data_IF_689352223913
#
_entry.id   IF_689352223913
#
_cell.length_a   1.000
_cell.length_b   1.000
_cell.length_c   1.000
_cell.angle_alpha   90.00
_cell.angle_beta   90.00
_cell.angle_gamma   90.00
#
_symmetry.space_group_name_H-M   'P 1'
#
loop_
_entity.id
_entity.type
_entity.pdbx_description
1 polymer ?
#
# COMPACT_ATOMS: atom_id res chain seq x y z
N UNK A 1 76.78 -14.78 49.35
CA UNK A 1 75.59 -15.09 49.43
C UNK A 1 74.71 -13.76 49.07
N UNK A 2 74.49 -13.71 47.83
CA UNK A 2 73.63 -12.02 47.87
C UNK A 2 71.88 -12.64 47.70
N UNK A 3 71.24 -12.02 48.60
CA UNK A 3 69.93 -12.33 49.04
C UNK A 3 68.49 -11.57 47.60
N UNK A 4 68.02 -12.77 46.92
CA UNK A 4 67.23 -11.33 46.06
C UNK A 4 65.94 -11.27 46.53
N UNK A 5 65.70 -10.32 46.52
CA UNK A 5 64.12 -9.61 47.16
C UNK A 5 63.27 -9.48 45.51
N UNK A 6 62.41 -10.62 45.70
CA UNK A 6 60.90 -10.50 44.58
C UNK A 6 59.89 -9.39 44.97
N UNK A 7 59.67 -8.48 44.49
CA UNK A 7 58.46 -7.41 44.09
C UNK A 7 57.61 -7.97 43.75
N UNK A 8 56.38 -8.48 44.35
CA UNK A 8 55.30 -8.71 43.66
C UNK A 8 54.74 -7.57 43.01
N UNK A 9 54.65 -7.14 42.02
CA UNK A 9 53.48 -5.90 40.98
C UNK A 9 52.10 -6.69 41.62
N UNK A 10 50.84 -6.21 42.05
CA UNK A 10 49.75 -6.78 42.04
C UNK A 10 48.92 -5.74 41.10
N UNK A 11 48.92 -6.15 39.92
CA UNK A 11 47.81 -5.06 38.77
C UNK A 11 46.77 -5.32 39.25
N UNK A 12 46.04 -4.33 40.13
CA UNK A 12 44.34 -4.47 40.09
C UNK A 12 43.71 -4.45 38.67
N UNK A 13 42.69 -5.23 37.74
CA UNK A 13 42.28 -5.07 36.98
C UNK A 13 41.09 -3.95 37.42
N UNK A 14 40.95 -2.65 37.21
CA UNK A 14 39.84 -2.17 37.15
C UNK A 14 38.87 -2.51 36.08
N UNK A 15 38.38 -3.02 36.14
CA UNK A 15 36.76 -3.21 35.08
C UNK A 15 35.71 -2.33 35.46
N UNK A 16 35.81 -0.70 34.60
CA UNK A 16 34.77 -0.20 34.74
C UNK A 16 33.68 -1.17 33.80
N UNK A 17 32.92 -1.35 34.92
CA UNK A 17 31.28 -1.59 34.22
C UNK A 17 30.91 -0.36 33.39
N UNK A 18 30.75 -0.28 32.26
CA UNK A 18 30.44 0.66 31.52
C UNK A 18 28.96 -0.05 31.47
N UNK A 19 27.90 0.65 32.01
CA UNK A 19 26.34 0.26 32.08
C UNK A 19 26.02 0.22 30.98
N UNK A 20 25.73 -1.17 30.57
CA UNK A 20 24.70 -1.54 29.20
C UNK A 20 24.19 -0.32 29.31
N UNK A 21 23.80 0.46 28.16
CA UNK A 21 22.66 1.32 28.34
C UNK A 21 21.46 0.49 27.74
N UNK A 22 20.16 0.46 28.45
CA UNK A 22 19.05 -0.78 28.58
C UNK A 22 18.72 -0.23 26.86
N UNK A 23 18.67 -0.98 25.86
CA UNK A 23 17.99 -0.92 25.21
C UNK A 23 16.98 -0.42 25.19
N UNK A 24 16.36 0.66 24.65
CA UNK A 24 15.00 1.54 24.75
C UNK A 24 13.77 0.39 24.59
N UNK A 25 13.16 -0.29 24.81
CA UNK A 25 12.17 -0.90 24.69
C UNK A 25 10.77 -0.29 24.25
N UNK A 26 10.80 -0.21 23.08
CA UNK A 26 9.40 0.34 22.71
C UNK A 26 8.30 0.00 22.42
N UNK A 27 7.10 0.24 23.21
CA UNK A 27 5.85 -0.38 22.69
C UNK A 27 5.40 -0.48 21.62
N UNK A 28 4.64 -1.62 20.94
CA UNK A 28 4.08 -1.63 19.56
C UNK A 28 3.20 -0.62 19.15
N UNK A 29 3.87 -0.10 17.92
CA UNK A 29 2.86 1.28 17.53
C UNK A 29 1.63 0.63 17.13
N UNK A 30 1.37 -0.63 16.44
CA UNK A 30 0.15 -0.89 16.56
C UNK A 30 -1.16 -1.37 17.83
N UNK A 31 -0.50 -1.21 18.61
CA UNK A 31 -1.08 -1.43 19.87
C UNK A 31 -1.50 0.25 20.66
N UNK A 32 -0.81 1.40 20.15
CA UNK A 32 -0.59 2.22 20.85
C UNK A 32 -1.71 3.12 19.71
N UNK A 33 -2.05 2.68 18.41
CA UNK A 33 -2.56 3.18 17.25
C UNK A 33 -3.77 3.01 17.11
N UNK A 34 -4.52 1.48 18.31
CA UNK A 34 -5.76 1.12 18.46
C UNK A 34 -6.95 1.13 18.92
N UNK A 35 -6.28 2.22 19.70
CA UNK A 35 -7.58 3.26 20.67
C UNK A 35 -7.99 4.46 19.64
N UNK A 36 -6.92 4.24 18.59
CA UNK A 36 -7.77 5.21 17.85
C UNK A 36 -8.62 4.75 16.73
N UNK A 37 -8.01 3.34 16.42
CA UNK A 37 -9.40 2.76 15.36
C UNK A 37 -8.74 2.67 14.43
N UNK A 38 -7.37 2.80 13.85
CA UNK A 38 -6.51 2.57 12.50
C UNK A 38 -5.19 1.55 12.79
N UNK A 39 -5.72 0.40 11.55
CA UNK A 39 -3.83 -0.62 11.78
C UNK A 39 -2.61 0.29 11.66
N UNK A 40 -1.51 0.16 12.06
CA UNK A 40 0.34 -0.10 11.34
C UNK A 40 0.26 -0.86 10.43
N UNK A 41 0.40 -0.42 8.89
CA UNK A 41 0.84 -1.36 8.14
C UNK A 41 2.46 -0.49 7.59
N UNK A 42 2.99 -1.81 7.14
CA UNK A 42 4.02 -1.86 6.27
C UNK A 42 4.32 -2.32 5.35
N UNK A 43 5.25 -2.15 4.27
CA UNK A 43 5.72 -3.05 3.15
C UNK A 43 6.52 -4.15 3.37
N UNK A 44 6.31 -5.09 2.58
CA UNK A 44 6.79 -6.47 2.63
C UNK A 44 7.10 -7.27 1.08
N UNK A 45 8.26 -7.23 0.89
CA UNK A 45 8.88 -8.03 -0.77
C UNK A 45 9.26 -9.36 -0.24
N UNK A 46 8.96 -10.40 -1.83
CA UNK A 46 9.24 -11.75 -0.97
C UNK A 46 11.30 -12.10 -0.73
N UNK A 47 11.69 -11.30 -0.88
CA UNK A 47 13.51 -11.32 -0.58
C UNK A 47 13.19 -11.13 1.21
N UNK A 48 12.31 -10.13 1.18
CA UNK A 48 12.48 -9.84 3.16
C UNK A 48 12.17 -11.02 4.00
N UNK A 49 11.45 -11.82 3.13
CA UNK A 49 11.12 -13.25 3.80
C UNK A 49 12.57 -13.50 4.54
N UNK A 50 13.66 -13.63 3.78
CA UNK A 50 14.67 -13.89 4.32
C UNK A 50 15.63 -12.94 5.17
N UNK A 51 15.15 -11.70 5.78
CA UNK A 51 15.56 -11.28 6.51
C UNK A 51 15.13 -11.01 7.81
N UNK A 52 15.56 -11.90 8.54
CA UNK A 52 15.08 -12.02 10.15
C UNK A 52 14.65 -10.52 10.52
N UNK A 53 15.74 -9.87 10.54
CA UNK A 53 15.83 -8.49 11.61
C UNK A 53 14.74 -7.87 10.95
N UNK A 54 14.17 -7.60 9.19
CA UNK A 54 13.05 -6.80 9.18
C UNK A 54 12.15 -7.06 9.13
N UNK A 55 12.14 -8.66 9.17
CA UNK A 55 10.69 -9.72 9.59
C UNK A 55 10.41 -9.37 11.08
N UNK A 56 11.45 -9.46 11.75
CA UNK A 56 11.37 -8.64 13.94
C UNK A 56 10.82 -7.58 13.89
N UNK A 57 11.03 -6.64 13.01
CA UNK A 57 10.57 -5.03 13.61
C UNK A 57 9.32 -4.66 12.68
N UNK A 58 8.93 -5.57 11.98
CA UNK A 58 7.53 -5.03 11.38
C UNK A 58 6.34 -6.02 12.14
N UNK A 59 7.25 -7.28 12.41
CA UNK A 59 6.50 -7.86 13.83
C UNK A 59 6.01 -7.10 14.99
N UNK A 60 7.31 -6.55 15.73
CA UNK A 60 7.47 -5.45 16.77
C UNK A 60 6.38 -4.08 16.44
N UNK A 61 6.10 -3.56 15.55
CA UNK A 61 5.35 -2.76 14.80
C UNK A 61 4.19 -1.99 14.21
N UNK A 62 4.38 -3.12 13.31
CA UNK A 62 2.76 -3.49 12.27
C UNK A 62 2.29 -4.67 12.89
N UNK A 63 1.19 -4.14 12.41
CA UNK A 63 -0.43 -5.63 12.18
C UNK A 63 -0.90 -5.93 10.90
N UNK A 64 -0.28 -4.71 9.78
CA UNK A 64 -0.47 -5.20 8.64
C UNK A 64 0.24 -4.99 7.88
N UNK A 65 0.41 -5.47 6.39
CA UNK A 65 1.54 -5.58 5.63
C UNK A 65 0.82 -5.42 4.23
N UNK A 66 1.46 -4.83 3.54
CA UNK A 66 0.91 -4.94 1.96
C UNK A 66 2.21 -5.51 0.84
N UNK A 67 2.11 -6.42 0.30
CA UNK A 67 3.12 -7.18 -0.47
C UNK A 67 3.27 -5.82 -1.97
N UNK A 68 5.05 -5.82 -1.99
CA UNK A 68 5.44 -4.72 -2.71
C UNK A 68 4.93 -5.03 -4.24
N UNK A 69 4.96 -6.39 -4.95
CA UNK A 69 5.09 -7.07 -6.28
C UNK A 69 3.90 -7.99 -6.43
N UNK A 70 4.10 -9.10 -5.44
CA UNK A 70 3.58 -10.88 -5.41
C UNK A 70 2.16 -10.76 -5.66
N UNK A 71 1.18 -9.88 -4.69
CA UNK A 71 -0.06 -10.10 -4.99
C UNK A 71 -0.69 -9.48 -6.57
N UNK A 72 0.32 -8.90 -7.49
CA UNK A 72 -0.03 -7.48 -8.69
C UNK A 72 -0.29 -8.74 -9.49
N UNK A 73 -1.12 -8.36 -10.42
CA UNK A 73 -1.61 -9.36 -11.37
C UNK A 73 -0.70 -9.67 -12.59
N UNK A 74 0.85 -9.11 -13.02
CA UNK A 74 1.86 -9.82 -13.56
C UNK A 74 2.80 -10.37 -12.95
N UNK A 75 2.91 -10.69 -11.86
CA UNK A 75 3.58 -12.18 -10.90
C UNK A 75 2.42 -12.93 -10.61
N UNK A 76 0.99 -12.76 -10.58
CA UNK A 76 0.16 -14.22 -10.25
C UNK A 76 0.02 -14.31 -11.42
N UNK A 77 -0.73 -14.20 -12.76
CA UNK A 77 -0.53 -14.52 -13.87
C UNK A 77 0.49 -15.38 -14.85
N UNK A 78 0.29 -16.52 -14.40
CA UNK A 78 1.16 -17.97 -15.21
C UNK A 78 0.64 -18.12 -17.05
N UNK A 79 1.47 -17.64 -17.80
CA UNK A 79 1.57 -17.94 -19.04
C UNK A 79 1.42 -19.56 -19.63
N UNK A 80 2.19 -20.38 -18.94
CA UNK A 80 2.34 -21.78 -18.98
C UNK A 80 1.04 -22.29 -18.13
N UNK A 81 0.59 -21.95 -17.26
CA UNK A 81 -0.13 -22.26 -16.65
C UNK A 81 -1.97 -21.86 -17.30
N UNK A 82 -1.52 -21.07 -18.27
CA UNK A 82 -2.91 -20.37 -18.74
C UNK A 82 -3.12 -21.30 -20.02
N UNK A 83 -1.96 -21.40 -20.74
CA UNK A 83 -1.99 -22.33 -22.03
C UNK A 83 -1.97 -24.29 -21.83
N UNK A 84 -1.97 -24.11 -20.23
CA UNK A 84 -2.53 -25.82 -19.84
C UNK A 84 -3.99 -25.66 -19.63
N UNK A 85 -4.70 -24.57 -19.40
CA UNK A 85 -6.19 -24.71 -19.34
C UNK A 85 -6.91 -25.51 -20.71
N UNK A 86 -7.95 -25.74 -20.59
CA UNK A 86 -8.80 -26.05 -21.82
C UNK A 86 -10.25 -25.46 -21.92
N UNK A 87 -10.43 -24.77 -20.48
CA UNK A 87 -11.81 -23.48 -20.91
C UNK A 87 -11.47 -21.87 -21.09
N UNK A 88 -9.81 -21.87 -21.70
CA UNK A 88 -9.38 -20.37 -22.21
C UNK A 88 -9.24 -19.18 -21.14
N UNK A 89 -9.30 -19.44 -20.47
CA UNK A 89 -9.00 -18.63 -19.20
C UNK A 89 -8.25 -18.38 -18.53
N UNK A 90 -7.58 -17.80 -17.87
CA UNK A 90 -6.01 -17.03 -17.82
C UNK A 90 -5.50 -18.08 -16.28
N UNK A 91 -4.14 -18.97 -16.34
CA UNK A 91 -4.18 -19.50 -14.77
C UNK A 91 -2.91 -18.40 -14.07
N UNK A 92 -2.83 -19.37 -13.04
CA UNK A 92 -2.37 -18.40 -11.82
C UNK A 92 -0.57 -18.84 -11.15
N UNK A 93 0.00 -18.52 -10.69
CA UNK A 93 0.86 -18.82 -9.31
C UNK A 93 0.70 -18.24 -8.65
N UNK A 94 0.50 -18.73 -7.39
CA UNK A 94 0.26 -18.13 -6.34
C UNK A 94 1.81 -18.19 -5.33
N UNK A 95 2.33 -19.14 -5.74
CA UNK A 95 3.65 -19.63 -4.93
C UNK A 95 4.37 -18.64 -4.29
N UNK A 96 4.74 -17.78 -4.17
CA UNK A 96 5.12 -16.77 -3.55
C UNK A 96 4.48 -15.41 -3.09
N UNK A 97 3.04 -15.21 -3.40
CA UNK A 97 2.53 -14.54 -2.77
C UNK A 97 1.54 -15.42 -1.12
N UNK A 98 1.77 -16.65 -1.41
CA UNK A 98 1.13 -18.25 -0.56
C UNK A 98 2.12 -17.74 0.96
N UNK A 99 3.28 -17.36 0.25
CA UNK A 99 4.07 -17.62 1.38
C UNK A 99 4.44 -16.56 2.22
N UNK A 100 3.87 -15.73 1.50
CA UNK A 100 4.08 -14.40 2.03
C UNK A 100 2.90 -14.20 3.35
N UNK A 101 1.52 -14.17 2.50
CA UNK A 101 0.40 -14.50 3.22
C UNK A 101 0.17 -15.82 4.33
N UNK A 102 1.40 -16.85 4.22
CA UNK A 102 1.23 -17.69 5.12
C UNK A 102 1.76 -16.91 6.31
N UNK A 103 2.94 -16.58 5.81
CA UNK A 103 4.18 -15.86 7.24
C UNK A 103 2.92 -14.53 8.15
N UNK A 104 2.03 -13.83 7.20
CA UNK A 104 1.03 -12.76 7.79
C UNK A 104 0.08 -13.93 8.75
N UNK A 105 -0.51 -14.59 8.54
CA UNK A 105 -1.26 -15.65 9.40
C UNK A 105 -0.32 -16.01 10.51
N UNK A 106 0.55 -16.76 10.12
CA UNK A 106 1.47 -17.54 11.36
C UNK A 106 2.29 -16.33 12.31
N UNK A 107 1.95 -14.81 12.09
CA UNK A 107 2.30 -13.64 13.04
C UNK A 107 1.01 -13.26 13.36
N UNK A 108 -0.12 -13.51 13.22
CA UNK A 108 -1.64 -12.56 12.97
C UNK A 108 -1.56 -11.33 12.50
N UNK A 109 -0.84 -11.22 11.38
CA UNK A 109 -0.75 -9.80 11.05
C UNK A 109 -1.44 -9.75 9.54
N UNK A 110 -2.79 -9.18 9.43
CA UNK A 110 -3.32 -8.48 7.82
C UNK A 110 -2.52 -8.68 6.63
N UNK A 111 -3.31 -8.77 5.63
CA UNK A 111 -2.75 -8.32 4.98
C UNK A 111 -3.81 -7.73 3.87
N UNK A 112 -3.13 -6.42 3.20
CA UNK A 112 -3.70 -5.58 2.03
C UNK A 112 -3.42 -6.50 0.60
N UNK A 113 -4.21 -7.35 0.10
CA UNK A 113 -4.31 -7.15 -1.07
C UNK A 113 -3.92 -5.87 -2.31
N UNK A 114 -3.13 -6.46 -2.92
CA UNK A 114 -2.81 -5.35 -3.86
C UNK A 114 -2.02 -5.49 -5.11
N UNK A 115 -2.32 -5.94 -6.34
CA UNK A 115 -3.65 -5.04 -6.77
C UNK A 115 -4.20 -6.08 -7.64
N UNK A 116 -5.49 -6.15 -7.65
CA UNK A 116 -6.25 -6.90 -8.83
C UNK A 116 -6.03 -6.31 -10.40
N UNK A 117 -6.35 -4.94 -10.47
CA UNK A 117 -6.26 -4.45 -11.57
C UNK A 117 -5.37 -2.91 -12.00
N UNK A 118 -4.67 -3.00 -12.38
CA UNK A 118 -3.63 -1.82 -12.63
C UNK A 118 -3.09 -1.94 -14.16
N UNK A 119 -3.30 -0.73 -14.69
CA UNK A 119 -2.85 -0.98 -16.68
C UNK A 119 -1.08 -0.89 -16.68
N UNK A 120 -0.71 -0.29 -15.34
CA UNK A 120 1.16 0.06 -15.34
C UNK A 120 1.53 -1.43 -15.11
N UNK A 121 0.87 -2.55 -14.37
CA UNK A 121 1.39 -3.59 -13.87
C UNK A 121 0.66 -5.12 -14.18
N UNK A 122 0.34 -4.90 -15.84
CA UNK A 122 -0.42 -6.06 -16.41
C UNK A 122 0.42 -6.46 -17.50
N UNK A 123 -0.06 -7.58 -18.16
CA UNK A 123 0.85 -8.31 -18.96
C UNK A 123 0.56 -7.91 -20.35
N UNK A 124 0.70 -8.05 -21.60
CA UNK A 124 0.31 -7.30 -22.84
C UNK A 124 -0.27 -8.87 -23.04
N UNK A 125 0.48 -10.14 -23.10
CA UNK A 125 -0.64 -11.39 -23.74
C UNK A 125 -1.70 -11.66 -23.36
N UNK A 126 -1.99 -11.02 -21.80
CA UNK A 126 -3.46 -11.49 -21.35
C UNK A 126 -4.65 -11.05 -22.32
N UNK A 127 -4.24 -9.64 -22.96
CA UNK A 127 -4.97 -9.09 -23.64
C UNK A 127 -5.02 -9.61 -25.05
N UNK A 128 -3.98 -10.69 -25.64
CA UNK A 128 -3.56 -10.90 -27.00
C UNK A 128 -4.63 -12.13 -27.36
N UNK A 129 -5.26 -12.57 -28.56
CA UNK A 129 -6.06 -13.72 -29.36
C UNK A 129 -4.91 -14.59 -28.75
N UNK A 130 -5.31 -15.81 -28.26
CA UNK A 130 -5.10 -17.30 -27.24
C UNK A 130 -4.10 -16.93 -26.56
N UNK A 131 -3.55 -15.76 -26.07
CA UNK A 131 -2.67 -14.93 -25.20
C UNK A 131 -0.95 -15.42 -26.00
N UNK A 132 -1.23 -15.20 -27.21
CA UNK A 132 -0.15 -15.49 -28.12
C UNK A 132 0.46 -13.58 -28.58
N UNK A 133 1.37 -12.90 -27.62
CA UNK A 133 1.96 -11.18 -28.34
C UNK A 133 1.86 -11.20 -29.20
N UNK A 134 2.18 -11.97 -30.22
CA UNK A 134 1.80 -12.19 -32.36
C UNK A 134 0.84 -11.81 -32.49
N UNK A 135 0.11 -12.01 -31.54
CA UNK A 135 -1.23 -12.09 -32.61
C UNK A 135 -2.09 -10.72 -32.30
N UNK A 136 -3.51 -10.50 -32.68
CA UNK A 136 -4.22 -9.70 -32.53
C UNK A 136 -4.56 -9.47 -31.20
N UNK A 137 -5.16 -7.91 -30.55
CA UNK A 137 -5.72 -8.14 -29.48
C UNK A 137 -7.13 -8.48 -29.40
N UNK A 138 -7.40 -9.52 -28.89
CA UNK A 138 -9.06 -10.40 -28.48
C UNK A 138 -10.22 -9.36 -28.29
N UNK A 139 -11.50 -9.85 -28.64
CA UNK A 139 -12.72 -9.11 -28.28
C UNK A 139 -12.52 -8.54 -27.02
N UNK A 140 -13.68 -7.70 -27.02
CA UNK A 140 -14.19 -6.75 -25.21
C UNK A 140 -14.56 -7.99 -24.49
N UNK A 141 -15.87 -9.18 -24.91
CA UNK A 141 -16.38 -10.07 -24.38
C UNK A 141 -14.99 -11.27 -23.50
N UNK A 142 -14.27 -11.51 -24.57
CA UNK A 142 -12.85 -12.15 -24.08
C UNK A 142 -12.30 -11.72 -23.18
N UNK A 143 -12.03 -10.60 -23.23
CA UNK A 143 -11.07 -9.82 -22.27
C UNK A 143 -11.82 -9.28 -20.96
N UNK A 144 -13.29 -8.96 -21.10
CA UNK A 144 -13.89 -9.20 -19.46
C UNK A 144 -14.14 -10.52 -19.08
N UNK A 145 -14.53 -11.65 -19.85
CA UNK A 145 -14.45 -12.97 -19.29
C UNK A 145 -12.81 -13.29 -18.78
N UNK A 146 -12.08 -13.12 -19.37
CA UNK A 146 -10.46 -13.25 -18.70
C UNK A 146 -10.35 -12.63 -17.43
N UNK A 147 -10.92 -11.40 -17.27
CA UNK A 147 -11.15 -10.60 -16.20
C UNK A 147 -11.88 -10.76 -15.61
N UNK A 148 -12.80 -11.47 -15.05
CA UNK A 148 -13.76 -11.58 -14.29
C UNK A 148 -13.17 -13.11 -13.96
N UNK A 149 -12.79 -14.22 -14.40
CA UNK A 149 -11.85 -15.29 -14.33
C UNK A 149 -10.63 -15.17 -13.18
N UNK A 150 -9.92 -13.98 -13.81
CA UNK A 150 -8.98 -13.84 -13.19
C UNK A 150 -9.26 -13.57 -11.19
N UNK A 151 -9.97 -12.56 -11.49
CA UNK A 151 -10.77 -11.49 -10.40
C UNK A 151 -11.34 -12.42 -9.41
N UNK A 152 -12.51 -13.32 -9.71
CA UNK A 152 -12.94 -14.38 -9.07
C UNK A 152 -12.01 -15.40 -8.26
N UNK A 153 -10.96 -15.99 -9.11
CA UNK A 153 -10.26 -17.05 -8.75
C UNK A 153 -9.36 -16.30 -7.91
N UNK A 154 -8.60 -15.13 -8.29
CA UNK A 154 -7.75 -14.21 -6.75
C UNK A 154 -8.60 -14.40 -5.30
N UNK A 155 -9.31 -13.90 -5.77
CA UNK A 155 -9.82 -13.21 -4.40
C UNK A 155 -10.55 -14.87 -3.78
N UNK A 156 -11.02 -15.74 -4.18
CA UNK A 156 -11.21 -17.25 -4.25
C UNK A 156 -9.89 -18.01 -3.63
N UNK A 157 -9.15 -17.61 -3.89
CA UNK A 157 -7.86 -18.54 -3.48
C UNK A 157 -7.49 -18.27 -2.24
N UNK A 158 -7.58 -16.64 -1.87
CA UNK A 158 -6.76 -16.28 -0.83
C UNK A 158 -8.00 -16.36 0.89
N UNK A 159 -9.05 -16.07 -0.40
CA UNK A 159 -10.39 -16.10 1.14
C UNK A 159 -10.51 -17.86 1.41
N UNK A 160 -10.56 -19.02 0.42
CA UNK A 160 -10.46 -20.18 0.93
C UNK A 160 -9.14 -20.80 1.58
N UNK A 161 -8.04 -20.33 1.09
CA UNK A 161 -6.92 -20.32 1.92
C UNK A 161 -6.27 -20.08 3.26
N UNK A 162 -6.79 -19.09 3.40
CA UNK A 162 -6.20 -18.05 4.17
C UNK A 162 -7.96 -17.19 4.58
N UNK A 163 -8.66 -17.90 5.39
CA UNK A 163 -9.58 -16.75 5.33
C UNK A 163 -9.45 -15.81 6.50
N UNK A 164 -10.07 -14.52 5.97
CA UNK A 164 -9.70 -13.35 6.76
C UNK A 164 -8.55 -12.68 6.98
N UNK A 165 -7.35 -13.62 6.42
CA UNK A 165 -6.20 -12.76 6.69
C UNK A 165 -5.57 -11.23 5.65
N UNK A 166 -6.36 -11.67 4.30
CA UNK A 166 -6.53 -10.79 3.00
C UNK A 166 -7.61 -9.74 3.32
N UNK A 167 -7.64 -8.75 4.58
CA UNK A 167 -8.83 -8.27 5.72
C UNK A 167 -9.37 -7.27 3.87
N UNK A 168 -8.81 -6.77 3.13
CA UNK A 168 -8.89 -5.90 2.00
C UNK A 168 -8.45 -6.09 0.27
N UNK A 169 -9.12 -5.71 -0.33
CA UNK A 169 -8.41 -5.55 -1.92
C UNK A 169 -8.25 -3.82 -2.38
N UNK A 170 -7.17 -3.86 -2.61
CA UNK A 170 -7.08 -2.46 -3.80
C UNK A 170 -7.57 -3.32 -4.95
N UNK A 171 -8.76 -3.42 -5.22
CA UNK A 171 -9.46 -3.77 -6.60
C UNK A 171 -9.18 -2.81 -7.93
N UNK A 172 -8.42 -1.73 -7.91
CA UNK A 172 -8.26 -0.91 -8.84
C UNK A 172 -7.50 0.03 -8.45
N UNK A 173 -6.08 0.39 -9.16
CA UNK A 173 -5.35 0.73 -8.81
C UNK A 173 -4.96 2.19 -9.85
N UNK A 174 -5.36 3.52 -9.71
CA UNK A 174 -4.48 4.59 -10.05
C UNK A 174 -4.86 4.78 -11.97
N UNK A 175 -6.78 4.92 -11.53
CA UNK A 175 -7.08 4.63 -13.04
C UNK A 175 -7.71 5.73 -13.11
N UNK A 176 -7.19 7.32 -12.03
CA UNK A 176 -7.58 8.48 -12.64
C UNK A 176 -6.51 9.18 -13.42
N UNK A 177 -5.89 9.56 -14.25
CA UNK A 177 -5.52 10.47 -14.83
C UNK A 177 -5.05 12.11 -14.10
N UNK A 178 -3.80 12.50 -14.49
CA UNK A 178 -3.19 13.52 -13.82
C UNK A 178 -3.05 14.69 -14.23
N UNK A 179 -3.45 14.89 -16.32
CA UNK A 179 -3.14 15.58 -16.69
C UNK A 179 -4.19 15.23 -17.96
N UNK A 180 -4.81 16.48 -18.73
CA UNK A 180 -5.33 16.52 -19.74
C UNK A 180 -4.69 15.73 -20.93
N UNK A 181 -3.70 15.01 -20.97
CA UNK A 181 -3.41 14.09 -22.20
C UNK A 181 -3.43 13.27 -21.65
N UNK A 182 -4.22 12.95 -20.74
CA UNK A 182 -4.36 10.86 -19.82
C UNK A 182 -5.73 10.94 -19.82
N UNK A 183 -6.68 12.07 -20.14
CA UNK A 183 -8.32 11.46 -20.16
C UNK A 183 -8.57 12.10 -21.19
N UNK A 184 -9.82 11.51 -21.17
CA UNK A 184 -10.97 11.92 -22.39
C UNK A 184 -11.52 13.47 -21.81
N UNK A 185 -11.43 14.56 -22.84
CA UNK A 185 -11.97 15.74 -22.58
C UNK A 185 -13.59 15.50 -22.01
N UNK A 186 -13.97 16.16 -20.92
CA UNK A 186 -15.23 16.81 -19.98
C UNK A 186 -15.44 15.25 -19.29
N UNK A 187 -14.70 14.34 -19.40
CA UNK A 187 -14.90 13.41 -18.68
C UNK A 187 -14.45 13.70 -16.83
N UNK A 188 -15.44 14.00 -16.04
CA UNK A 188 -15.41 14.02 -14.82
C UNK A 188 -14.67 13.22 -14.12
N UNK A 189 -14.29 11.76 -14.41
CA UNK A 189 -13.81 10.91 -13.67
C UNK A 189 -12.25 11.10 -13.87
N UNK A 190 -11.84 11.72 -15.02
CA UNK A 190 -10.55 11.97 -15.55
C UNK A 190 -9.74 10.59 -15.30
N UNK A 191 -10.84 9.37 -16.06
CA UNK A 191 -11.01 8.32 -16.71
C UNK A 191 -9.27 8.02 -17.41
N UNK A 192 -8.50 7.08 -17.12
CA UNK A 192 -6.96 7.18 -17.64
C UNK A 192 -7.51 6.45 -19.04
N UNK A 193 -6.49 7.34 -20.01
CA UNK A 193 -7.13 6.84 -21.23
C UNK A 193 -5.42 6.46 -21.66
N UNK A 194 -4.56 6.64 -21.28
CA UNK A 194 -2.87 6.79 -21.51
C UNK A 194 -2.11 6.79 -20.37
N UNK A 195 -1.10 6.53 -19.59
CA UNK A 195 0.13 6.59 -18.94
C UNK A 195 1.38 6.64 -19.78
N UNK A 196 2.02 7.74 -19.88
CA UNK A 196 3.51 7.86 -20.11
C UNK A 196 3.16 7.28 -21.47
N UNK A 197 2.18 7.80 -22.51
CA UNK A 197 2.30 7.50 -24.05
C UNK A 197 1.35 6.47 -24.46
N UNK A 198 1.88 5.28 -23.70
CA UNK A 198 0.84 4.09 -23.96
C UNK A 198 -0.53 3.83 -23.18
N UNK A 199 -1.31 3.21 -24.27
CA UNK A 199 -2.93 2.81 -24.05
C UNK A 199 -3.12 2.14 -22.82
N UNK A 200 -4.29 3.19 -21.66
CA UNK A 200 -4.89 1.61 -20.72
C UNK A 200 -5.47 0.39 -21.76
N UNK A 201 -4.88 -0.61 -21.49
CA UNK A 201 -5.41 -1.67 -22.30
C UNK A 201 -6.98 -2.41 -21.87
N UNK A 202 -6.94 -1.98 -20.48
CA UNK A 202 -8.15 -2.23 -19.87
C UNK A 202 -9.40 -1.68 -20.29
N UNK A 203 -9.13 0.15 -20.34
CA UNK A 203 -10.43 0.94 -20.87
C UNK A 203 -10.08 0.18 -22.34
N UNK A 204 -9.35 0.44 -23.15
CA UNK A 204 -9.83 -0.20 -24.49
C UNK A 204 -9.86 -1.28 -25.03
N UNK A 205 -10.14 -2.22 -24.25
CA UNK A 205 -10.43 -3.70 -24.42
C UNK A 205 -11.61 -4.06 -23.38
N UNK A 206 -12.00 -3.68 -22.62
CA UNK A 206 -13.07 -3.78 -21.65
C UNK A 206 -14.09 -3.02 -21.58
N UNK A 207 -13.76 -1.16 -22.28
CA UNK A 207 -14.65 -0.19 -21.77
C UNK A 207 -14.55 0.57 -20.80
N UNK A 208 -14.96 2.06 -21.02
CA UNK A 208 -14.84 2.83 -20.47
C UNK A 208 -15.41 2.48 -18.63
N UNK A 209 -16.20 1.47 -18.91
CA UNK A 209 -16.54 0.32 -17.30
C UNK A 209 -16.03 -0.59 -16.66
N UNK A 210 -14.83 -0.74 -17.14
CA UNK A 210 -13.73 -1.70 -16.54
C UNK A 210 -13.35 -1.23 -15.05
N UNK A 211 -13.45 0.28 -14.86
CA UNK A 211 -13.54 0.03 -13.24
C UNK A 211 -14.76 -0.40 -12.24
N UNK A 212 -15.53 -0.31 -13.11
CA UNK A 212 -17.05 -0.96 -12.48
C UNK A 212 -17.44 -2.15 -12.59
N UNK A 213 -16.66 -2.98 -14.03
CA UNK A 213 -17.20 -3.97 -13.77
C UNK A 213 -15.97 -4.94 -13.11
N UNK A 214 -14.90 -4.60 -12.41
CA UNK A 214 -13.44 -5.12 -11.77
C UNK A 214 -13.86 -5.30 -10.52
N UNK A 215 -14.75 -4.14 -10.19
CA UNK A 215 -15.58 -4.05 -8.74
C UNK A 215 -16.20 -5.04 -8.53
N UNK A 216 -17.30 -5.07 -9.41
CA UNK A 216 -18.79 -6.16 -9.72
C UNK A 216 -17.88 -7.45 -9.54
N UNK A 217 -17.17 -8.23 -9.99
CA UNK A 217 -16.53 -9.16 -10.34
C UNK A 217 -15.86 -9.51 -9.30
N UNK A 218 -15.16 -8.62 -8.00
CA UNK A 218 -14.63 -8.42 -6.97
C UNK A 218 -15.68 -8.88 -5.85
N UNK A 219 -16.54 -8.23 -6.13
CA UNK A 219 -17.81 -7.83 -5.02
C UNK A 219 -18.57 -9.50 -4.82
N UNK A 220 -18.69 -9.35 -5.92
CA UNK A 220 -19.65 -11.04 -6.26
C UNK A 220 -18.26 -12.44 -5.94
N UNK A 221 -17.19 -12.23 -6.15
CA UNK A 221 -16.54 -13.50 -5.64
C UNK A 221 -16.27 -13.03 -4.25
N UNK A 222 -16.71 -12.30 -3.18
CA UNK A 222 -16.46 -11.81 -1.60
C UNK A 222 -18.03 -12.01 -1.32
N UNK A 223 -19.05 -12.15 -2.21
CA UNK A 223 -20.32 -11.95 -1.58
C UNK A 223 -20.51 -13.64 -1.90
N UNK A 224 -20.31 -14.57 -2.59
CA UNK A 224 -20.27 -16.02 -3.04
C UNK A 224 -19.49 -16.42 -2.26
N UNK A 225 -18.56 -16.32 -1.30
CA UNK A 225 -17.70 -16.36 -0.05
C UNK A 225 -18.31 -16.52 1.17
N UNK A 226 -19.45 -15.68 1.28
CA UNK A 226 -19.71 -14.92 3.01
C UNK A 226 -18.45 -14.24 3.59
N UNK A 227 -17.48 -13.64 2.82
CA UNK A 227 -16.26 -13.07 3.13
C UNK A 227 -16.94 -11.72 3.94
N UNK A 228 -15.41 -11.04 4.70
CA UNK A 228 -15.80 -9.71 5.22
C UNK A 228 -14.91 -8.54 4.57
N UNK A 229 -14.28 -8.98 3.55
CA UNK A 229 -13.05 -8.31 2.65
C UNK A 229 -13.46 -7.12 2.21
N UNK A 230 -13.21 -5.77 2.31
CA UNK A 230 -13.34 -4.65 2.04
C UNK A 230 -12.51 -4.32 0.26
N UNK A 231 -13.19 -3.29 -0.42
CA UNK A 231 -12.70 -3.43 -1.81
C UNK A 231 -12.44 -2.17 -1.55
N UNK A 232 -11.42 -1.36 -2.18
CA UNK A 232 -11.05 -0.12 -2.02
C UNK A 232 -10.21 0.47 -3.68
N UNK A 233 -10.86 1.39 -3.90
CA UNK A 233 -10.08 2.24 -5.11
C UNK A 233 -8.50 2.68 -4.45
N UNK A 234 -7.59 2.71 -5.10
CA UNK A 234 -5.88 3.14 -4.71
C UNK A 234 -5.47 4.06 -5.40
N UNK A 235 -5.25 5.24 -4.82
CA UNK A 235 -4.36 6.07 -6.37
C UNK A 235 -3.43 7.14 -5.42
N UNK A 236 -2.62 8.12 -6.00
CA UNK A 236 -1.56 8.83 -5.67
C UNK A 236 -2.29 10.23 -5.36
N UNK A 237 -1.68 10.88 -4.87
CA UNK A 237 -2.10 12.42 -5.05
C UNK A 237 -3.68 12.78 -4.53
N UNK A 238 -4.24 11.79 -4.00
CA UNK A 238 -5.99 11.45 -3.61
C UNK A 238 -6.25 12.20 -2.52
N UNK A 239 -5.40 13.50 -2.48
CA UNK A 239 -5.57 14.97 -1.79
C UNK A 239 -5.64 15.67 -2.14
N UNK A 240 -5.10 15.88 -3.18
CA UNK A 240 -5.30 17.38 -4.08
C UNK A 240 -7.07 17.55 -5.23
N UNK A 241 -7.16 18.48 -4.46
CA UNK A 241 -8.63 18.67 -5.09
C UNK A 241 -9.24 18.21 -5.87
N UNK A 242 -8.51 18.57 -7.46
CA UNK A 242 -8.86 17.98 -9.05
C UNK A 242 -8.62 16.70 -8.91
N UNK A 243 -7.47 16.24 -8.27
CA UNK A 243 -7.77 14.68 -8.51
C UNK A 243 -8.87 13.75 -7.72
N UNK A 244 -8.80 14.14 -6.26
CA UNK A 244 -9.87 13.71 -5.37
C UNK A 244 -11.10 13.87 -5.69
N UNK A 245 -11.49 15.30 -6.66
CA UNK A 245 -13.07 15.74 -7.32
C UNK A 245 -13.42 14.31 -8.18
N UNK A 246 -12.32 14.05 -9.10
CA UNK A 246 -12.64 12.67 -9.97
C UNK A 246 -12.39 11.18 -9.57
N UNK A 247 -11.50 11.23 -8.70
CA UNK A 247 -11.60 10.09 -7.68
C UNK A 247 -13.10 9.81 -7.55
N UNK A 248 -13.90 10.56 -6.90
CA UNK A 248 -15.02 10.82 -6.30
C UNK A 248 -15.96 10.58 -7.21
N UNK A 249 -16.39 11.10 -8.17
CA UNK A 249 -16.93 11.22 -9.39
C UNK A 249 -16.79 9.50 -9.83
N UNK A 250 -15.65 8.82 -9.97
CA UNK A 250 -15.24 7.50 -10.43
C UNK A 250 -15.91 6.70 -9.51
N UNK A 251 -15.79 6.89 -8.29
CA UNK A 251 -16.49 5.81 -7.26
C UNK A 251 -17.71 6.06 -7.21
N UNK A 252 -18.20 7.26 -7.71
CA UNK A 252 -19.95 7.21 -8.29
C UNK A 252 -20.19 6.35 -8.15
N UNK A 253 -19.47 6.70 -9.90
CA UNK A 253 -20.46 5.69 -10.99
C UNK A 253 -19.91 4.45 -10.75
N UNK A 254 -18.99 4.15 -10.20
CA UNK A 254 -18.66 2.14 -9.48
C UNK A 254 -19.75 2.09 -8.53
N UNK A 255 -20.08 2.88 -7.68
CA UNK A 255 -21.37 2.63 -6.42
C UNK A 255 -22.85 2.78 -7.44
N UNK A 256 -23.34 2.80 -8.52
CA UNK A 256 -24.31 3.33 -9.20
C UNK A 256 -24.44 2.22 -10.03
N UNK A 257 -23.20 1.27 -10.24
CA UNK A 257 -23.13 0.44 -11.55
C UNK A 257 -24.09 -0.46 -11.67
N UNK A 258 -24.39 -1.30 -10.53
CA UNK A 258 -25.17 -2.42 -10.15
C UNK A 258 -26.21 -2.27 -9.21
N UNK A 259 -27.11 -2.67 -9.75
CA UNK A 259 -28.75 -3.12 -8.37
C UNK A 259 -28.76 -4.21 -7.98
N UNK A 260 -29.18 -4.44 -7.26
CA UNK A 260 -29.62 -5.23 -5.63
C UNK A 260 -31.46 -5.57 -6.96
N UNK A 261 -31.65 -6.84 -6.06
CA UNK A 261 -33.19 -7.32 -6.26
C UNK A 261 -34.36 -6.36 -6.70
N UNK A 262 -33.86 -5.52 -5.51
CA UNK A 262 -35.24 -4.72 -4.90
C UNK A 262 -34.60 -3.20 -5.72
N UNK A 263 -33.89 -2.87 -6.90
CA UNK A 263 -33.72 -2.16 -7.74
C UNK A 263 -32.46 -0.76 -6.88
N UNK A 264 -31.90 -0.95 -5.78
CA UNK A 264 -31.07 0.13 -5.24
C UNK A 264 -29.87 -0.13 -5.32
N UNK A 265 -28.67 0.79 -5.83
CA UNK A 265 -27.68 0.78 -6.25
C UNK A 265 -27.04 -0.25 -5.16
N UNK A 266 -26.13 -0.97 -5.64
CA UNK A 266 -24.83 -1.90 -4.77
C UNK A 266 -24.18 -1.12 -4.49
N UNK A 267 -23.37 -1.65 -3.51
CA UNK A 267 -22.11 -0.31 -3.28
C UNK A 267 -21.06 -1.62 -3.53
N UNK A 268 -20.06 -1.25 -4.87
CA UNK A 268 -19.57 -2.40 -4.75
C UNK A 268 -18.23 -1.66 -4.81
N UNK A 269 -17.77 -0.46 -4.37
CA UNK A 269 -16.70 0.26 -3.88
C UNK A 269 -16.48 0.12 -2.01
N UNK A 270 -16.09 -0.14 -1.34
CA UNK A 270 -16.21 0.08 0.46
C UNK A 270 -15.35 1.18 0.48
N UNK A 271 -14.07 1.68 0.16
CA UNK A 271 -13.17 2.75 0.73
C UNK A 271 -12.29 3.20 -0.20
N UNK A 272 -11.46 4.08 -0.27
CA UNK A 272 -10.28 4.91 -0.52
C UNK A 272 -8.77 4.63 -0.38
N UNK A 273 -8.03 4.16 -0.86
CA UNK A 273 -6.71 3.99 -0.56
C UNK A 273 -5.98 4.97 -0.62
N UNK A 274 -5.57 6.57 0.18
CA UNK A 274 -5.19 7.74 -0.51
C UNK A 274 -3.50 6.73 -0.12
N UNK A 275 -2.53 6.89 -1.24
CA UNK A 275 -1.24 6.61 -1.41
C UNK A 275 -0.03 7.38 -0.18
N UNK A 276 -0.45 8.44 0.15
CA UNK A 276 0.13 9.37 0.75
C UNK A 276 1.47 9.85 0.72
N UNK A 277 1.92 9.77 -0.55
CA UNK A 277 3.46 10.15 -1.03
C UNK A 277 3.07 11.87 -0.82
N UNK A 278 3.52 12.26 0.74
CA UNK A 278 3.59 13.69 1.06
C UNK A 278 4.87 14.29 0.56
N UNK A 279 4.60 15.45 -0.08
CA UNK A 279 5.90 16.36 -0.36
C UNK A 279 5.71 16.88 -1.99
N UNK A 280 6.97 17.23 -2.60
CA UNK A 280 6.51 17.56 -3.98
C UNK A 280 7.37 16.69 -4.53
N UNK A 281 7.05 16.64 -6.10
CA UNK A 281 8.12 15.45 -6.84
C UNK A 281 8.98 16.44 -7.42
N UNK A 282 10.31 15.68 -6.95
CA UNK A 282 11.67 16.32 -7.21
C UNK A 282 12.73 16.78 -5.74
N UNK A 283 13.56 16.98 -6.08
CA UNK A 283 14.66 17.59 -5.07
C UNK A 283 14.26 18.60 -4.92
N UNK A 284 13.36 19.15 -4.43
CA UNK A 284 13.36 21.07 -3.35
C UNK A 284 13.35 20.82 -1.74
N UNK A 285 13.45 22.14 -1.63
CA UNK A 285 13.86 22.59 -0.33
C UNK A 285 11.92 22.51 0.01
N UNK A 286 11.55 22.06 1.06
CA UNK A 286 9.94 21.96 1.26
C UNK A 286 9.05 20.88 1.12
N UNK A 287 9.80 19.89 0.68
CA UNK A 287 8.76 18.75 0.70
C UNK A 287 7.98 18.23 1.93
N UNK A 288 8.15 19.19 3.12
CA UNK A 288 7.63 19.23 3.79
C UNK A 288 6.40 20.94 4.04
N UNK A 289 5.71 20.36 3.57
CA UNK A 289 4.54 21.48 2.91
C UNK A 289 3.60 20.96 4.28
N UNK A 290 3.00 22.13 5.13
CA UNK A 290 2.16 22.12 6.15
C UNK A 290 1.17 22.13 6.17
N UNK A 291 0.68 22.94 4.45
CA UNK A 291 -0.88 22.86 4.28
C UNK A 291 -1.57 21.05 3.74
N UNK A 292 -0.50 20.45 3.35
CA UNK A 292 -0.97 19.09 2.83
C UNK A 292 -1.59 18.16 4.24
N UNK A 293 -1.31 18.57 5.45
CA UNK A 293 -1.93 17.71 6.69
C UNK A 293 -3.61 18.52 6.74
N UNK A 294 -3.69 19.77 6.58
CA UNK A 294 -5.46 19.55 6.05
C UNK A 294 -5.54 18.95 5.13
N UNK A 295 -5.21 19.20 3.59
CA UNK A 295 -5.80 18.83 2.87
C UNK A 295 -6.31 17.31 2.78
N UNK A 296 -5.17 16.89 3.50
CA UNK A 296 -5.05 14.98 3.65
C UNK A 296 -6.32 14.77 4.45
N UNK A 297 -6.38 15.40 5.50
CA UNK A 297 -8.10 15.88 6.43
C UNK A 297 -9.23 15.84 5.97
N UNK A 298 -9.13 17.02 5.10
CA UNK A 298 -10.33 17.26 4.76
C UNK A 298 -10.85 16.56 3.69
N UNK A 299 -9.88 15.73 2.85
CA UNK A 299 -10.28 15.10 2.33
C UNK A 299 -10.75 13.42 2.46
N UNK A 300 -10.22 13.16 3.66
CA UNK A 300 -10.23 12.10 4.40
C UNK A 300 -12.03 12.32 4.76
N UNK A 301 -12.48 13.44 5.24
CA UNK A 301 -13.73 13.78 5.29
C UNK A 301 -14.87 13.45 4.34
N UNK A 302 -13.90 14.15 2.81
CA UNK A 302 -14.94 14.43 1.89
C UNK A 302 -15.23 12.64 1.42
N UNK A 303 -14.23 11.73 1.75
CA UNK A 303 -14.73 10.23 1.55
C UNK A 303 -15.74 9.97 2.22
N UNK A 304 -15.13 9.81 3.54
CA UNK A 304 -16.47 9.69 4.26
C UNK A 304 -17.39 10.02 4.79
N UNK A 305 -17.76 11.40 3.96
CA UNK A 305 -19.46 11.49 3.92
C UNK A 305 -19.88 11.44 2.76
N UNK A 306 -19.24 10.32 1.72
CA UNK A 306 -19.69 9.62 0.67
C UNK A 306 -19.86 7.83 1.34
N UNK A 307 -19.91 7.62 2.27
CA UNK A 307 -19.99 6.27 3.72
C UNK A 307 -18.78 5.28 2.72
N UNK A 308 -17.80 6.21 2.43
CA UNK A 308 -16.79 5.05 2.21
C UNK A 308 -15.19 5.18 3.47
N UNK A 309 -14.88 4.11 3.98
CA UNK A 309 -13.41 4.07 4.22
C UNK A 309 -12.16 4.65 3.92
N UNK A 310 -11.35 5.00 3.96
CA UNK A 310 -10.19 5.42 4.11
C UNK A 310 -8.99 5.01 4.47
N UNK A 311 -8.10 4.20 3.87
CA UNK A 311 -6.50 3.75 4.18
C UNK A 311 -5.69 5.27 3.92
N UNK A 312 -4.84 5.19 4.84
CA UNK A 312 -3.54 5.36 4.04
C UNK A 312 -2.36 4.62 3.52
N UNK A 313 -1.91 4.22 2.53
CA UNK A 313 -1.93 3.23 2.17
C UNK A 313 -0.30 2.99 1.71
N UNK A 314 0.36 3.80 1.11
CA UNK A 314 1.53 3.78 0.83
C UNK A 314 2.53 5.31 1.20
N UNK A 315 2.26 5.38 2.71
CA UNK A 315 2.83 6.90 3.23
C UNK A 315 3.97 7.04 3.35
N UNK A 316 4.98 7.90 2.60
CA UNK A 316 6.50 8.48 2.47
C UNK A 316 6.08 9.61 2.44
N UNK A 317 6.80 10.28 3.66
CA UNK A 317 7.28 11.57 3.87
C UNK A 317 8.80 11.80 3.21
N UNK A 318 8.88 12.54 1.80
CA UNK A 318 9.99 12.85 1.59
C UNK A 318 10.82 13.80 1.77
N UNK A 319 11.94 13.18 2.18
CA UNK A 319 13.44 14.05 2.76
C UNK A 319 14.66 13.57 2.01
N UNK A 320 15.04 14.51 1.22
CA UNK A 320 16.67 14.68 -0.04
C UNK A 320 17.86 15.21 1.09
N UNK A 321 17.02 15.99 2.25
CA UNK A 321 18.45 16.97 3.23
C UNK A 321 18.44 16.35 4.41
N UNK A 322 19.28 15.78 4.64
CA UNK A 322 19.80 15.14 5.94
C UNK A 322 19.63 16.13 7.28
N UNK A 323 20.14 17.77 6.63
CA UNK A 323 19.94 18.56 7.97
C UNK A 323 18.45 19.22 8.35
N UNK A 324 17.54 18.57 7.39
CA UNK A 324 15.71 18.35 7.70
C UNK A 324 15.28 17.50 7.97
N UNK A 325 16.34 16.71 9.08
CA UNK A 325 15.78 15.02 10.03
C UNK A 325 14.58 15.64 10.81
N UNK A 326 14.97 16.67 11.56
CA UNK A 326 13.87 17.27 12.92
C UNK A 326 12.79 17.70 12.17
N UNK A 327 13.01 18.39 11.55
CA UNK A 327 11.35 19.25 10.57
C UNK A 327 10.58 17.96 10.30
N UNK A 328 11.35 17.13 9.60
CA UNK A 328 10.70 15.84 8.77
C UNK A 328 9.90 14.78 10.32
N UNK A 329 10.74 14.70 10.99
CA UNK A 329 10.21 14.23 12.45
C UNK A 329 9.17 14.74 13.16
N UNK A 330 9.14 16.02 13.16
CA UNK A 330 8.06 17.09 13.45
C UNK A 330 6.62 16.90 12.49
N UNK A 331 6.97 16.68 11.02
CA UNK A 331 6.08 16.84 10.36
C UNK A 331 5.09 15.37 10.83
N UNK A 332 6.12 14.21 10.78
CA UNK A 332 5.26 13.15 11.00
C UNK A 332 4.41 13.16 12.42
N UNK A 333 5.34 13.99 13.65
CA UNK A 333 4.32 13.69 14.67
C UNK A 333 2.91 15.09 14.01
N UNK A 334 2.65 15.76 13.26
CA UNK A 334 1.81 16.62 12.52
C UNK A 334 0.63 15.45 12.20
N UNK A 335 0.90 14.92 11.35
CA UNK A 335 0.54 13.69 10.58
C UNK A 335 -0.21 12.92 11.44
N UNK A 336 0.55 12.29 12.67
CA UNK A 336 -0.60 11.47 13.33
C UNK A 336 -1.01 11.89 14.72
N UNK A 337 -0.97 13.05 15.04
CA UNK A 337 -2.11 14.02 15.94
C UNK A 337 -3.52 14.16 14.85
N UNK A 338 -3.01 15.21 13.66
CA UNK A 338 -4.13 14.81 12.76
C UNK A 338 -5.32 13.55 12.70
N UNK A 339 -4.34 12.63 12.59
CA UNK A 339 -5.18 11.14 11.81
C UNK A 339 -5.80 10.53 13.59
N UNK A 340 -5.26 10.56 14.72
CA UNK A 340 -5.70 10.54 16.10
C UNK A 340 -6.72 11.23 15.89
N UNK A 341 -6.55 12.58 15.84
CA UNK A 341 -7.96 14.16 16.20
C UNK A 341 -9.02 13.79 15.21
N UNK A 342 -8.59 12.97 14.21
CA UNK A 342 -9.92 13.18 13.25
C UNK A 342 -10.94 11.72 13.28
N UNK A 343 -10.18 10.73 13.69
CA UNK A 343 -10.92 9.50 14.20
C UNK A 343 -11.59 9.43 15.35
N UNK A 344 -10.73 9.95 16.32
CA UNK A 344 -11.72 10.72 17.67
C UNK A 344 -13.40 11.59 18.14
N UNK A 345 -13.27 12.28 16.90
CA UNK A 345 -14.28 13.24 16.54
C UNK A 345 -14.92 12.48 15.39
N UNK A 346 -14.45 11.77 14.75
CA UNK A 346 -16.13 11.69 13.00
C UNK A 346 -16.29 10.04 12.99
N UNK A 347 -16.40 9.36 13.90
CA UNK A 347 -16.30 8.28 13.92
C UNK A 347 -15.97 6.56 13.47
N UNK A 348 -14.17 7.21 13.41
CA UNK A 348 -13.51 6.67 12.95
C UNK A 348 -12.85 6.37 11.31
N UNK A 349 -12.95 7.43 10.55
CA UNK A 349 -13.29 6.95 8.90
C UNK A 349 -11.64 6.16 8.38
N UNK A 350 -10.42 6.52 9.17
CA UNK A 350 -9.68 6.09 8.73
C UNK A 350 -9.17 4.90 9.32
N UNK A 351 -9.22 3.91 8.53
CA UNK A 351 -9.16 2.31 8.87
C UNK A 351 -7.38 1.93 8.99
N UNK A 352 -6.43 2.24 8.57
CA UNK A 352 -4.84 2.21 8.06
C UNK A 352 -3.98 3.19 7.99
N UNK A 353 -3.06 2.95 8.52
CA UNK A 353 -1.77 3.64 7.96
C UNK A 353 -0.77 3.24 7.72
N UNK A 354 0.00 2.82 6.38
CA UNK A 354 0.76 1.57 6.00
C UNK A 354 1.82 3.32 5.75
N UNK A 355 3.11 2.40 6.23
CA UNK A 355 4.08 3.24 6.45
C UNK A 355 5.33 2.66 5.06
N UNK A 356 5.30 3.32 3.89
CA UNK A 356 5.82 2.52 2.48
C UNK A 356 7.31 2.87 2.28
N UNK A 357 7.35 4.05 3.19
CA UNK A 357 9.16 4.56 3.26
C UNK A 357 9.40 4.02 4.32
N UNK A 358 9.15 2.80 4.77
CA UNK A 358 10.19 2.70 5.35
C UNK A 358 11.38 2.50 6.48
N UNK A 359 12.26 2.55 5.61
CA UNK A 359 13.25 2.64 5.67
C UNK A 359 14.17 3.75 4.57
N UNK A 360 15.30 4.05 5.46
CA UNK A 360 15.95 4.97 4.81
C UNK A 360 16.47 4.07 3.21
N UNK A 361 16.80 4.74 1.88
CA UNK A 361 17.35 3.94 0.45
C UNK A 361 18.69 4.51 0.45
N UNK A 362 19.61 4.02 -0.53
CA UNK A 362 20.80 3.80 -1.19
C UNK A 362 20.29 4.62 -2.65
N UNK A 363 19.33 4.99 -2.66
CA UNK A 363 19.04 5.61 -3.90
C UNK A 363 20.14 6.58 -4.83
N UNK A 364 20.79 6.66 -5.76
CA UNK A 364 21.79 7.11 -6.23
C UNK A 364 21.42 9.07 -6.35
N UNK A 365 22.35 9.99 -6.20
CA UNK A 365 21.46 10.95 -6.14
C UNK A 365 21.31 11.03 -7.95
N UNK A 366 20.28 11.97 -8.20
CA UNK A 366 19.60 12.28 -9.71
C UNK A 366 18.56 11.52 -9.97
N UNK A 367 18.10 9.88 -9.07
CA UNK A 367 17.16 9.26 -9.08
C UNK A 367 15.76 9.66 -8.20
N UNK A 368 15.99 11.01 -7.90
CA UNK A 368 14.96 11.63 -7.00
C UNK A 368 13.60 11.98 -6.83
N UNK A 369 13.39 12.11 -8.70
CA UNK A 369 12.41 13.01 -9.38
C UNK A 369 10.81 12.15 -9.27
N UNK A 370 10.77 10.93 -8.86
CA UNK A 370 9.49 9.88 -8.99
C UNK A 370 9.50 8.99 -7.41
N UNK A 371 9.95 9.87 -6.44
CA UNK A 371 10.82 9.32 -5.03
C UNK A 371 9.70 9.12 -4.01
N UNK A 372 9.69 7.77 -4.29
CA UNK A 372 9.43 6.90 -3.34
C UNK A 372 10.56 6.78 -2.37
N UNK A 373 11.37 7.14 -2.54
CA UNK A 373 13.25 6.18 -1.73
C UNK A 373 13.82 7.63 -1.67
N UNK A 374 12.96 8.58 -1.11
CA UNK A 374 13.87 9.75 -0.46
C UNK A 374 14.70 8.74 0.70
N UNK A 375 16.57 9.44 -0.02
CA UNK A 375 17.82 8.40 0.66
C UNK A 375 17.19 8.73 2.25
N UNK A 376 16.50 9.50 2.72
CA UNK A 376 16.53 9.91 4.25
C UNK A 376 14.82 10.25 4.81
N UNK A 377 14.09 9.42 4.16
CA UNK A 377 12.60 9.68 4.16
C UNK A 377 12.33 8.42 5.55
N UNK A 378 13.09 6.96 5.17
CA UNK A 378 12.43 6.23 6.55
C UNK A 378 12.23 6.34 7.99
N UNK A 379 11.07 5.69 8.59
CA UNK A 379 11.33 5.73 10.31
C UNK A 379 12.96 5.06 10.75
N UNK A 380 13.35 4.17 10.00
CA UNK A 380 14.44 3.39 10.52
C UNK A 380 15.57 3.97 9.17
N UNK A 381 16.80 3.33 9.63
CA UNK A 381 17.83 3.95 8.53
C UNK A 381 18.21 2.45 8.21
N UNK A 382 19.40 2.70 7.30
CA UNK A 382 19.40 1.30 6.58
C UNK A 382 20.07 -0.24 7.05
N UNK A 383 20.27 -0.09 8.19
CA UNK A 383 20.28 -0.91 8.95
C UNK A 383 19.29 -1.18 9.85
N UNK A 384 18.55 -0.58 9.43
CA UNK A 384 17.14 -0.76 10.28
C UNK A 384 17.18 -0.31 11.94
N UNK A 385 17.91 1.10 12.37
CA UNK A 385 18.00 1.13 13.33
C UNK A 385 16.96 1.96 13.54
N UNK A 386 16.21 2.21 14.81
CA UNK A 386 15.45 3.75 15.15
C UNK A 386 15.69 5.34 15.16
N UNK A 387 15.18 6.01 14.17
CA UNK A 387 15.38 7.41 13.71
C UNK A 387 14.22 8.36 14.53
N UNK A 388 14.76 9.48 14.73
CA UNK A 388 13.68 10.79 15.61
C UNK A 388 12.37 10.05 14.97
N UNK A 389 12.10 10.47 13.13
CA UNK A 389 10.89 10.44 12.87
C UNK A 389 10.03 9.24 13.40
N UNK A 390 10.39 7.33 13.97
CA UNK A 390 9.59 6.77 14.72
C UNK A 390 9.34 7.49 16.00
N UNK A 391 10.48 7.79 16.88
CA UNK A 391 10.54 8.60 17.97
C UNK A 391 9.08 9.40 18.00
N UNK A 392 9.42 10.58 17.15
CA UNK A 392 8.04 11.44 17.42
C UNK A 392 6.86 10.47 16.92
N UNK A 393 6.37 9.45 16.18
CA UNK A 393 5.19 8.83 16.14
C UNK A 393 5.04 8.20 16.84
N UNK A 394 5.57 7.67 17.76
CA UNK A 394 5.90 6.92 18.99
C UNK A 394 5.05 7.81 20.39
N UNK A 395 5.84 8.84 20.38
CA UNK A 395 5.86 9.66 21.24
C UNK A 395 3.94 10.19 21.24
N UNK A 396 3.63 10.67 19.76
CA UNK A 396 2.30 11.27 20.07
C UNK A 396 1.40 10.26 19.78
N UNK A 397 1.62 8.94 19.69
CA UNK A 397 0.71 7.94 19.61
C UNK A 397 0.07 7.67 21.24
N UNK A 398 1.41 7.92 22.28
CA UNK A 398 1.31 7.80 23.29
C UNK A 398 0.69 8.20 23.88
N UNK A 399 0.08 9.82 23.48
CA UNK A 399 -0.47 10.85 24.35
C UNK A 399 -1.98 10.33 24.46
#
# INVERSE_FOLDING_TARGET
MKKIAAVLSVLALLCACVPAMAEETYEPLYTLAAPYGFKMGAPLSFDQLRNQKYLNLVKAHFNSITTTNEMKAYSLLNLQATKARTDGMPGMNYSAADQMVQWAQDNGIGVRGHVLVWDAYMTDWFFREDYDSKKPYADQETIKARTESYITEVVTHFEEKFPGVVYCWDVVNEAVGDSDSEYAAGDARHLRTLRSGSPNLFREYMGEDYVALAFLYAKNAVEALGADTKLYYNDYNAYFSDKAQAIRALIDSVNTFAQDENGNNRQLCDGVGMQGYIGGYGVQEGCLVDSHVGMIRDEILNYAAMGLEVQITEMAVRNFDLTQADKRAAFYAKLFQMFMELNGENGNPLKAVSIWGLTDTNAPKGNYVYNLNSPYGGLFDLKLNIKDAFVKVYETLKQ
#
